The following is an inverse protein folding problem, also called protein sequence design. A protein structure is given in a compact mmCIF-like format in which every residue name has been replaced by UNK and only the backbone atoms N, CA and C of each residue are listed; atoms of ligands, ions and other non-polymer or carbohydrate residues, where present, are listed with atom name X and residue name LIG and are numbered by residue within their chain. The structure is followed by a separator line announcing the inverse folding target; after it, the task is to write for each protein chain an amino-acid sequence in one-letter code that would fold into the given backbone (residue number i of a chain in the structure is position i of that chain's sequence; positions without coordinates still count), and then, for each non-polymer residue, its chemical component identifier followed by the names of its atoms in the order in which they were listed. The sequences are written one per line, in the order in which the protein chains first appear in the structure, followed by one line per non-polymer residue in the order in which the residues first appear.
data_IF_840053506081
#
_entry.id   IF_840053506081
#
_cell.length_a   1.000
_cell.length_b   1.000
_cell.length_c   1.000
_cell.angle_alpha   90.00
_cell.angle_beta   90.00
_cell.angle_gamma   90.00
#
_symmetry.space_group_name_H-M   'P 1'
#
loop_
_entity.id
_entity.type
_entity.pdbx_description
1 polymer ?
#
# COMPACT_ATOMS: atom_id res chain seq x y z
N UNK A 1 -25.90 -42.36 -40.54
CA UNK A 1 -26.16 -41.25 -40.41
C UNK A 1 -25.63 -41.29 -38.67
N UNK A 2 -24.04 -40.79 -38.45
CA UNK A 2 -23.74 -40.37 -37.16
C UNK A 2 -23.79 -39.09 -36.64
N UNK A 3 -24.86 -38.77 -36.02
CA UNK A 3 -24.13 -37.22 -35.16
C UNK A 3 -23.29 -37.38 -34.89
N UNK A 4 -22.23 -36.43 -35.25
CA UNK A 4 -21.51 -36.01 -33.90
C UNK A 4 -21.61 -34.74 -33.37
N UNK A 5 -21.57 -34.88 -31.81
CA UNK A 5 -22.12 -33.79 -30.54
C UNK A 5 -20.72 -32.83 -30.47
N UNK A 6 -20.82 -31.69 -31.19
CA UNK A 6 -19.61 -31.03 -30.54
C UNK A 6 -20.00 -30.47 -29.28
N UNK A 7 -19.13 -31.16 -28.18
CA UNK A 7 -18.81 -30.79 -26.84
C UNK A 7 -18.05 -29.23 -26.57
N UNK A 8 -19.07 -28.37 -26.71
CA UNK A 8 -18.68 -27.21 -25.98
C UNK A 8 -17.72 -27.37 -24.90
N UNK A 9 -16.26 -26.89 -24.44
CA UNK A 9 -15.71 -26.79 -23.57
C UNK A 9 -15.50 -25.29 -23.10
N UNK A 10 -16.32 -25.53 -22.07
CA UNK A 10 -16.16 -23.61 -21.56
C UNK A 10 -14.98 -24.20 -19.96
N UNK A 11 -14.15 -23.15 -21.36
CA UNK A 11 -12.94 -22.82 -19.85
C UNK A 11 -13.56 -21.42 -19.40
N UNK A 12 -13.82 -22.03 -17.93
CA UNK A 12 -14.37 -21.28 -16.57
C UNK A 12 -12.58 -20.99 -16.58
N UNK A 13 -12.30 -19.58 -16.80
CA UNK A 13 -10.84 -19.18 -16.81
C UNK A 13 -11.22 -18.99 -15.10
N UNK A 14 -10.48 -19.07 -13.91
CA UNK A 14 -10.22 -18.55 -12.53
C UNK A 14 -9.61 -17.58 -12.63
N UNK A 15 -10.64 -16.41 -12.43
CA UNK A 15 -8.96 -14.49 -12.21
C UNK A 15 -8.32 -15.07 -10.89
N UNK A 16 -7.14 -15.37 -11.02
CA UNK A 16 -6.42 -15.22 -9.97
C UNK A 16 -6.82 -14.21 -8.93
N UNK A 17 -7.13 -13.71 -7.46
CA UNK A 17 -7.51 -12.46 -6.84
C UNK A 17 -6.34 -11.72 -7.28
N UNK A 18 -6.48 -10.69 -7.57
CA UNK A 18 -5.60 -9.04 -7.38
C UNK A 18 -4.71 -8.66 -6.28
N UNK A 19 -3.67 -8.41 -6.12
CA UNK A 19 -2.84 -8.15 -5.54
C UNK A 19 -3.61 -6.55 -4.66
N UNK A 20 -3.82 -6.54 -3.34
CA UNK A 20 -4.23 -5.21 -3.00
C UNK A 20 -3.11 -5.13 -1.88
N UNK A 21 -3.37 -3.52 -1.81
CA UNK A 21 -2.39 -2.65 -0.99
C UNK A 21 -2.35 -3.24 0.71
N UNK A 22 -3.88 -4.14 1.06
CA UNK A 22 -4.11 -4.42 2.78
C UNK A 22 -3.13 -5.82 2.15
N UNK A 23 -2.86 -7.02 1.31
CA UNK A 23 -2.05 -7.82 0.95
C UNK A 23 -0.39 -7.50 1.35
N UNK A 24 -0.04 -6.37 1.70
CA UNK A 24 1.64 -6.37 2.00
C UNK A 24 1.82 -6.88 3.09
N UNK A 25 2.97 -7.27 3.23
CA UNK A 25 3.29 -8.38 4.54
C UNK A 25 3.88 -7.59 5.45
N UNK A 26 3.94 -7.71 6.36
CA UNK A 26 4.34 -7.11 7.75
C UNK A 26 5.79 -7.51 7.58
N UNK A 27 6.60 -6.71 8.34
CA UNK A 27 8.42 -7.31 8.18
C UNK A 27 8.85 -6.26 8.07
N UNK A 28 9.97 -6.12 8.18
CA UNK A 28 11.05 -5.12 7.57
C UNK A 28 11.58 -4.38 6.61
N UNK A 29 11.19 -2.89 6.50
CA UNK A 29 11.13 -2.56 4.75
C UNK A 29 11.84 -1.13 4.83
N UNK A 30 12.38 -1.32 3.43
CA UNK A 30 13.19 0.16 3.49
C UNK A 30 11.92 0.58 2.53
N UNK A 31 12.32 2.30 3.30
CA UNK A 31 11.15 3.54 3.12
C UNK A 31 12.02 4.67 2.42
N UNK A 32 12.19 5.07 1.46
CA UNK A 32 12.48 6.05 0.76
C UNK A 32 11.62 6.87 0.00
N UNK A 33 12.50 8.44 0.11
CA UNK A 33 11.41 9.20 -0.83
C UNK A 33 11.88 9.17 -2.01
N UNK A 34 13.03 8.19 -2.54
CA UNK A 34 13.35 8.47 -4.20
C UNK A 34 12.89 6.88 -4.71
N UNK A 35 12.68 7.18 -5.87
CA UNK A 35 12.16 5.59 -6.50
C UNK A 35 14.02 5.08 -6.85
N UNK A 36 14.70 5.24 -6.41
CA UNK A 36 15.99 4.77 -6.34
C UNK A 36 16.26 3.98 -5.13
N UNK A 37 15.58 3.99 -3.91
CA UNK A 37 15.77 3.92 -2.57
C UNK A 37 17.05 4.01 -2.08
N UNK A 38 17.42 5.95 -2.38
CA UNK A 38 18.64 6.66 -1.93
C UNK A 38 17.91 6.91 -0.90
N UNK A 39 18.44 6.76 0.44
CA UNK A 39 18.82 7.02 1.94
C UNK A 39 17.28 6.77 2.57
N UNK A 40 16.81 5.32 2.22
CA UNK A 40 16.40 4.57 3.25
C UNK A 40 16.17 4.83 4.37
N UNK A 41 15.09 4.51 5.28
CA UNK A 41 14.89 4.48 5.97
C UNK A 41 14.61 3.03 6.38
N UNK A 42 15.20 2.11 6.94
CA UNK A 42 14.75 1.00 7.50
C UNK A 42 13.87 0.73 8.76
N UNK A 43 12.49 -0.17 8.46
CA UNK A 43 11.54 -0.22 9.79
C UNK A 43 11.16 -1.22 9.69
N UNK A 44 10.58 -1.93 10.57
CA UNK A 44 9.89 -2.84 11.25
C UNK A 44 8.39 -2.42 11.29
N UNK A 45 7.74 -2.60 10.79
CA UNK A 45 6.44 -2.32 10.19
C UNK A 45 5.27 -4.15 10.32
N UNK A 46 4.71 -3.75 11.99
CA UNK A 46 3.48 -4.50 11.72
C UNK A 46 2.50 -4.16 11.20
N UNK A 47 2.16 -2.88 10.44
CA UNK A 47 1.33 -3.12 9.49
C UNK A 47 1.77 -2.30 8.35
N UNK A 48 1.80 -2.54 7.19
CA UNK A 48 2.60 -2.10 5.83
C UNK A 48 1.36 -0.68 5.32
N UNK A 49 -0.08 -0.71 5.68
CA UNK A 49 -0.97 0.85 5.78
C UNK A 49 -0.01 1.53 7.11
N UNK A 50 0.37 1.78 7.41
CA UNK A 50 1.13 3.10 8.11
C UNK A 50 1.80 3.75 7.50
N UNK A 51 1.83 3.30 6.14
CA UNK A 51 2.85 4.06 5.17
C UNK A 51 1.92 4.88 4.91
N UNK A 52 0.27 5.17 4.75
CA UNK A 52 -0.46 6.03 4.25
C UNK A 52 -0.43 7.34 5.07
N UNK A 53 -0.11 7.23 6.37
CA UNK A 53 -0.10 8.01 7.24
C UNK A 53 1.13 8.34 7.84
N UNK A 54 2.23 8.28 6.90
CA UNK A 54 3.85 8.35 7.39
C UNK A 54 4.26 9.63 8.16
N UNK A 55 3.82 11.01 7.33
CA UNK A 55 4.08 11.94 8.10
C UNK A 55 3.61 12.29 9.87
N UNK A 56 2.81 11.11 9.91
CA UNK A 56 1.85 11.22 11.39
C UNK A 56 1.68 10.07 12.06
N UNK A 57 2.78 8.92 11.31
CA UNK A 57 2.73 7.98 11.34
C UNK A 57 3.22 7.79 13.32
N UNK A 58 3.67 8.62 14.26
CA UNK A 58 3.57 8.24 15.91
C UNK A 58 2.66 8.90 16.19
N UNK A 59 1.16 9.34 15.69
CA UNK A 59 0.10 9.80 15.52
C UNK A 59 -0.82 8.91 15.91
N UNK A 60 -1.71 9.27 16.92
CA UNK A 60 -3.42 8.85 16.71
C UNK A 60 -4.16 9.32 15.59
N UNK A 61 -4.58 8.66 14.49
CA UNK A 61 -5.26 8.69 13.55
C UNK A 61 -6.55 8.25 13.28
N UNK A 62 -7.42 8.99 12.93
CA UNK A 62 -8.32 7.55 11.92
C UNK A 62 -8.19 7.51 10.65
N UNK A 63 -8.23 6.53 9.94
CA UNK A 63 -8.38 6.47 8.80
C UNK A 63 -9.49 5.60 7.92
N UNK A 64 -10.08 6.89 6.97
CA UNK A 64 -10.76 6.13 6.04
C UNK A 64 -10.46 5.74 4.50
N UNK A 65 -10.53 4.19 3.85
CA UNK A 65 -10.68 4.18 2.60
C UNK A 65 -11.83 5.26 1.77
N UNK A 66 -11.04 5.70 0.84
CA UNK A 66 -12.23 6.50 0.02
C UNK A 66 -12.27 5.46 -1.39
N UNK A 67 -11.18 5.10 -1.90
CA UNK A 67 -11.31 3.84 -2.93
C UNK A 67 -10.58 2.91 -2.59
N UNK A 68 -10.84 1.84 -3.17
CA UNK A 68 -9.93 0.52 -3.34
C UNK A 68 -10.33 -0.04 -4.53
N UNK A 69 -9.16 -0.47 -5.87
CA UNK A 69 -9.04 -0.76 -6.95
C UNK A 69 -8.17 -1.30 -7.28
N UNK A 70 -8.35 -2.22 -7.88
CA UNK A 70 -7.17 -3.28 -8.21
C UNK A 70 -5.75 -3.02 -7.11
N UNK A 71 -4.74 -2.98 -7.30
CA UNK A 71 -3.24 -2.96 -6.86
C UNK A 71 -3.58 -1.74 -5.79
N UNK A 72 -4.50 -0.69 -5.81
CA UNK A 72 -4.31 0.48 -5.46
C UNK A 72 -5.45 1.10 -4.28
N UNK A 73 -5.41 1.64 -3.67
CA UNK A 73 -6.14 2.41 -2.82
C UNK A 73 -5.43 3.71 -2.40
N UNK A 74 -6.77 5.00 -2.02
CA UNK A 74 -6.77 6.35 -2.17
C UNK A 74 -7.86 6.23 0.28
N UNK A 75 -6.49 6.33 0.83
CA UNK A 75 -6.77 6.73 2.45
C UNK A 75 -6.93 8.04 2.58
N UNK A 76 -7.80 8.66 3.15
CA UNK A 76 -7.26 9.77 4.14
C UNK A 76 -7.59 9.53 5.44
N UNK A 77 -6.73 10.35 6.51
CA UNK A 77 -6.34 10.37 7.76
C UNK A 77 -6.50 11.33 8.26
N UNK A 78 -7.14 11.61 9.72
CA UNK A 78 -7.52 12.88 10.69
C UNK A 78 -6.64 12.49 11.81
N UNK A 79 -5.83 13.16 11.65
CA UNK A 79 -4.83 13.19 13.34
C UNK A 79 -5.10 14.08 14.15
N UNK A 80 -5.45 13.79 15.76
CA UNK A 80 -6.35 14.96 16.42
C UNK A 80 -5.26 16.15 16.76
N UNK A 81 -5.38 17.13 16.56
CA UNK A 81 -4.34 18.33 16.72
C UNK A 81 -3.02 18.19 15.88
N UNK A 82 -2.99 17.78 15.06
CA UNK A 82 -1.06 17.17 14.43
C UNK A 82 -1.66 17.47 12.98
N UNK A 83 -2.85 17.11 12.39
CA UNK A 83 -3.60 17.27 11.13
C UNK A 83 -3.93 16.60 10.39
N UNK A 84 -3.82 16.26 9.31
CA UNK A 84 -4.75 15.31 8.32
C UNK A 84 -3.98 15.16 6.79
N UNK A 85 -3.94 14.30 5.92
CA UNK A 85 -3.62 13.89 5.03
C UNK A 85 -4.32 12.86 3.98
N UNK A 86 -4.31 12.86 2.49
CA UNK A 86 -4.69 11.71 1.99
C UNK A 86 -3.23 11.32 1.03
N UNK A 87 -3.51 9.68 1.25
CA UNK A 87 -2.43 9.13 0.20
C UNK A 87 -3.03 8.23 -0.43
N UNK A 88 -2.54 7.83 -1.69
CA UNK A 88 -2.37 6.76 -2.95
C UNK A 88 -1.58 5.98 -2.33
N UNK A 89 -2.07 4.73 -1.73
CA UNK A 89 -1.32 3.83 -2.02
C UNK A 89 -1.35 2.30 -3.25
N UNK A 90 -0.29 1.85 -3.78
CA UNK A 90 -0.26 1.16 -4.69
C UNK A 90 1.01 0.12 -4.60
N UNK A 91 0.50 -1.28 -4.55
CA UNK A 91 1.34 -2.20 -4.16
C UNK A 91 1.66 -2.53 -5.76
N UNK A 92 3.06 -2.82 -6.19
CA UNK A 92 3.46 -2.70 -7.40
C UNK A 92 3.94 -4.11 -7.42
N UNK A 93 4.50 -4.26 -6.22
CA UNK A 93 4.93 -5.98 -6.38
C UNK A 93 4.41 -6.28 -4.89
N UNK A 94 4.57 -8.07 -4.24
CA UNK A 94 4.25 -8.39 -2.87
C UNK A 94 5.46 -7.64 -2.20
N UNK A 95 6.51 -7.33 -2.70
CA UNK A 95 7.00 -6.59 -1.65
C UNK A 95 7.80 -5.55 -2.07
N UNK A 96 7.31 -4.73 -2.82
CA UNK A 96 7.43 -3.03 -3.20
C UNK A 96 5.90 -2.68 -3.43
N UNK A 97 5.95 -0.99 -2.53
CA UNK A 97 4.77 -0.52 -2.83
C UNK A 97 5.14 0.61 -2.90
N UNK A 98 4.38 1.75 -3.52
CA UNK A 98 4.53 3.38 -3.66
C UNK A 98 3.48 3.80 -2.95
N UNK A 99 4.12 5.32 -2.16
CA UNK A 99 2.49 5.85 -1.62
C UNK A 99 3.06 7.40 -2.21
N UNK A 100 1.64 7.68 -2.63
CA UNK A 100 1.44 9.39 -2.66
C UNK A 100 1.02 10.12 -2.16
N UNK A 101 1.76 10.79 -1.12
CA UNK A 101 0.86 11.75 -0.21
C UNK A 101 1.28 13.15 0.20
N UNK A 102 -0.37 13.75 0.61
CA UNK A 102 -0.14 15.32 0.87
C UNK A 102 -0.99 15.44 1.88
N UNK A 103 -1.12 16.72 2.27
CA UNK A 103 -1.88 17.14 3.62
C UNK A 103 -1.61 18.19 4.03
N UNK A 104 -1.62 18.56 5.58
CA UNK A 104 -0.94 19.51 6.11
C UNK A 104 -0.98 18.86 7.55
N UNK A 105 0.16 19.07 7.98
CA UNK A 105 1.20 18.59 8.73
C UNK A 105 1.57 19.99 10.14
N UNK A 106 1.10 20.05 11.54
CA UNK A 106 1.35 21.29 12.16
C UNK A 106 1.42 22.50 11.42
N UNK A 107 0.29 22.82 10.93
CA UNK A 107 -0.30 24.15 10.12
C UNK A 107 0.38 24.03 8.69
N UNK A 108 1.04 23.62 8.20
CA UNK A 108 2.13 23.57 6.99
C UNK A 108 1.61 22.59 6.09
N UNK A 109 1.52 23.01 4.86
CA UNK A 109 1.00 21.92 3.48
C UNK A 109 2.76 21.14 3.78
N UNK A 110 2.81 19.97 3.11
CA UNK A 110 3.44 18.72 2.90
C UNK A 110 2.96 18.01 1.48
N UNK A 111 3.84 17.35 0.65
CA UNK A 111 3.39 16.79 -0.55
C UNK A 111 4.49 15.57 -0.84
N UNK A 112 4.81 14.60 -1.02
CA UNK A 112 6.10 13.48 -0.94
C UNK A 112 5.38 12.14 -1.26
N UNK A 113 6.24 11.77 -2.25
CA UNK A 113 6.49 10.02 -3.06
C UNK A 113 7.39 9.36 -1.59
N UNK A 114 6.35 8.25 -1.29
CA UNK A 114 7.44 6.79 -0.58
C UNK A 114 7.65 5.54 -1.48
N UNK A 115 8.73 5.09 -1.82
CA UNK A 115 8.64 4.02 -2.25
C UNK A 115 9.34 2.75 -1.21
N UNK A 116 9.00 1.92 -0.81
CA UNK A 116 8.77 1.00 0.32
C UNK A 116 8.98 -0.47 -0.43
N UNK A 117 10.36 -1.31 0.60
CA UNK A 117 10.55 -2.36 -0.24
C UNK A 117 11.21 -3.34 0.86
N UNK A 118 9.98 -4.74 0.95
CA UNK A 118 10.42 -5.64 2.11
C UNK A 118 11.61 -6.07 1.92
N UNK A 119 12.65 -5.19 3.22
CA UNK A 119 13.59 -6.06 2.96
C UNK A 119 13.96 -7.96 4.09
N UNK A 120 12.76 -8.33 4.62
CA UNK A 120 12.57 -9.14 5.34
C UNK A 120 12.12 -9.31 6.53
N UNK A 121 12.15 -10.39 7.49
CA UNK A 121 11.29 -10.13 8.42
C UNK A 121 11.97 -9.33 9.66
N UNK A 122 11.21 -8.97 10.55
CA UNK A 122 11.50 -7.99 11.46
C UNK A 122 12.62 -9.10 12.56
N UNK A 123 13.58 -8.57 12.86
CA UNK A 123 14.23 -9.05 14.01
C UNK A 123 13.68 -9.48 15.56
N UNK A 124 13.69 -11.12 15.73
CA UNK A 124 13.21 -11.36 16.96
C UNK A 124 13.73 -10.56 18.12
N UNK A 125 13.53 -10.56 19.01
CA UNK A 125 13.89 -9.48 20.43
C UNK A 125 14.15 -10.98 21.24
#
# INVERSE_FOLDING_TARGET
MTLAALGAVVLIGASAPGLSPSSARPGLWDVSHSATGAAAERVCLADPMILTQWEHRGGACTRVVLSEHDAEATIHYTCAGRGFGQSRITLLTPRSLRVDTQGISNGLPFAYSLHARRAGDCPHR
#
